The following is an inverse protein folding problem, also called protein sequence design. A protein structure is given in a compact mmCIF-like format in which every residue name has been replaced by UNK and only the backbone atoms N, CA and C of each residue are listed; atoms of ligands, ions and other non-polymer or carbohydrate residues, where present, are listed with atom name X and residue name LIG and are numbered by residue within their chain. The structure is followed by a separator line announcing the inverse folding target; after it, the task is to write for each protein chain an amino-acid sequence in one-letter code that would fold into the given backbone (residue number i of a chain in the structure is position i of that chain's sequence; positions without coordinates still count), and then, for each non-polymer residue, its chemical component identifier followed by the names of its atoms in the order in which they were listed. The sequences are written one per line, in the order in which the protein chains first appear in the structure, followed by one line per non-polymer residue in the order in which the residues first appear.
data_IF_267632163099
#
_entry.id   IF_267632163099
#
_cell.length_a   1.000
_cell.length_b   1.000
_cell.length_c   1.000
_cell.angle_alpha   90.00
_cell.angle_beta   90.00
_cell.angle_gamma   90.00
#
_symmetry.space_group_name_H-M   'P 1'
#
loop_
_entity.id
_entity.type
_entity.pdbx_description
1 polymer ?
#
# COMPACT_ATOMS: atom_id res chain seq x y z
N UNK A 1 45.23 21.16 -38.05
CA UNK A 1 45.49 21.16 -37.22
C UNK A 1 46.09 20.71 -35.99
N UNK A 2 46.36 21.97 -34.85
CA UNK A 2 47.45 21.63 -34.20
C UNK A 2 47.48 20.69 -33.08
N UNK A 3 48.32 19.91 -32.64
CA UNK A 3 47.49 18.76 -31.43
C UNK A 3 47.74 18.94 -30.32
N UNK A 4 47.83 20.56 -29.64
CA UNK A 4 47.37 21.37 -29.09
C UNK A 4 46.07 21.30 -29.31
N UNK A 5 45.80 21.62 -29.54
CA UNK A 5 43.94 22.11 -30.28
C UNK A 5 43.52 21.09 -29.67
N UNK A 6 43.58 19.86 -30.35
CA UNK A 6 43.03 18.79 -30.46
C UNK A 6 42.73 17.96 -28.59
N UNK A 7 43.96 18.54 -28.24
CA UNK A 7 43.76 17.91 -26.81
C UNK A 7 43.17 18.67 -25.76
N UNK A 8 43.33 20.39 -26.38
CA UNK A 8 42.58 21.28 -25.61
C UNK A 8 40.83 21.24 -25.76
N UNK A 9 40.33 20.53 -27.28
CA UNK A 9 39.12 20.47 -27.49
C UNK A 9 38.65 19.42 -26.81
N UNK A 10 39.45 17.90 -26.30
CA UNK A 10 39.74 17.19 -25.84
C UNK A 10 39.12 17.17 -24.37
N UNK A 11 39.62 17.46 -23.69
CA UNK A 11 39.62 18.37 -22.09
C UNK A 11 38.28 19.28 -21.77
N UNK A 12 37.90 20.01 -22.83
CA UNK A 12 36.79 20.94 -22.71
C UNK A 12 35.40 20.19 -22.88
N UNK A 13 35.54 19.20 -23.98
CA UNK A 13 34.57 17.97 -23.79
C UNK A 13 34.24 17.12 -22.72
N UNK A 14 35.02 16.79 -22.15
CA UNK A 14 35.17 16.37 -20.87
C UNK A 14 34.63 16.79 -19.82
N UNK A 15 35.16 18.59 -19.52
CA UNK A 15 34.49 18.92 -18.55
C UNK A 15 33.16 19.78 -19.01
N UNK A 16 32.70 19.78 -19.62
CA UNK A 16 31.10 19.68 -20.00
C UNK A 16 30.46 18.72 -20.17
N UNK A 17 30.95 17.51 -19.78
CA UNK A 17 30.06 16.02 -19.88
C UNK A 17 29.63 16.32 -18.36
N UNK A 18 30.59 16.89 -17.34
CA UNK A 18 30.22 16.66 -15.84
C UNK A 18 29.77 17.01 -15.27
N UNK A 19 28.93 18.50 -15.60
CA UNK A 19 27.82 18.84 -15.48
C UNK A 19 26.63 18.20 -15.66
N UNK A 20 26.59 17.75 -16.66
CA UNK A 20 25.46 16.35 -17.24
C UNK A 20 25.34 15.62 -16.45
N UNK A 21 26.21 15.21 -16.01
CA UNK A 21 25.88 13.61 -15.01
C UNK A 21 25.52 14.08 -14.09
N UNK A 22 25.60 15.08 -13.80
CA UNK A 22 25.44 15.52 -12.08
C UNK A 22 23.92 15.98 -12.28
N UNK A 23 23.64 16.74 -13.65
CA UNK A 23 21.68 17.02 -13.66
C UNK A 23 21.21 15.51 -13.70
N UNK A 24 21.95 14.44 -14.43
CA UNK A 24 20.35 13.34 -14.69
C UNK A 24 20.57 12.68 -12.48
N UNK A 25 21.74 12.65 -12.11
CA UNK A 25 21.51 11.87 -10.93
C UNK A 25 20.79 13.03 -9.95
N UNK A 26 20.17 13.76 -9.71
CA UNK A 26 18.99 14.90 -9.42
C UNK A 26 17.21 14.20 -9.35
N UNK A 27 17.25 13.30 -10.20
CA UNK A 27 15.99 12.53 -10.27
C UNK A 27 15.94 11.20 -10.14
N UNK A 28 16.10 10.77 -8.80
CA UNK A 28 15.16 9.47 -8.06
C UNK A 28 13.89 9.47 -8.41
N UNK A 29 13.48 8.76 -9.71
CA UNK A 29 11.85 8.11 -9.89
C UNK A 29 12.57 6.80 -8.89
N UNK A 30 11.67 7.08 -7.61
CA UNK A 30 11.67 6.20 -6.77
C UNK A 30 10.23 6.49 -6.50
N UNK A 31 9.38 4.96 -5.41
CA UNK A 31 8.39 5.18 -5.09
C UNK A 31 7.60 6.74 -4.41
N UNK A 32 6.50 6.75 -4.35
CA UNK A 32 6.45 8.30 -3.89
C UNK A 32 6.31 8.61 -2.59
N UNK A 33 6.90 9.38 -2.38
CA UNK A 33 7.65 10.34 -0.78
C UNK A 33 6.93 9.55 -0.03
N UNK A 34 5.59 9.22 0.15
CA UNK A 34 4.31 8.78 1.24
C UNK A 34 4.53 7.59 1.00
N UNK A 35 4.81 6.80 0.50
CA UNK A 35 4.75 4.88 -0.08
C UNK A 35 5.86 4.10 0.99
N UNK A 36 5.10 3.39 1.77
CA UNK A 36 5.42 3.17 2.71
C UNK A 36 4.66 1.55 2.97
N UNK A 37 6.11 0.36 3.73
CA UNK A 37 5.47 -0.90 4.48
C UNK A 37 5.66 -1.20 5.76
N UNK A 38 4.57 -1.59 6.71
CA UNK A 38 4.99 -1.83 7.92
C UNK A 38 4.37 -3.39 8.29
N UNK A 39 5.44 -4.47 8.82
CA UNK A 39 5.31 -5.68 9.00
C UNK A 39 3.76 -5.73 10.31
N UNK A 40 3.46 -6.92 9.66
CA UNK A 40 2.52 -7.64 10.72
C UNK A 40 2.63 -8.97 10.90
N UNK A 41 1.70 -9.52 11.90
CA UNK A 41 1.96 -10.77 11.97
C UNK A 41 1.79 -11.98 10.89
N UNK A 42 2.29 -13.02 11.01
CA UNK A 42 2.45 -14.05 10.16
C UNK A 42 3.15 -13.94 8.93
N UNK A 43 4.35 -13.10 8.69
CA UNK A 43 5.00 -12.64 7.41
C UNK A 43 4.30 -12.20 6.36
N UNK A 44 2.69 -11.31 6.83
CA UNK A 44 2.51 -9.88 6.28
C UNK A 44 2.73 -8.68 6.46
N UNK A 45 2.24 -8.07 5.30
CA UNK A 45 2.63 -6.20 5.40
C UNK A 45 1.59 -5.78 5.39
N UNK A 46 1.53 -4.61 5.94
CA UNK A 46 0.58 -3.50 5.16
C UNK A 46 1.11 -2.64 3.89
N UNK A 47 0.84 -2.13 3.07
CA UNK A 47 1.36 -1.61 1.90
C UNK A 47 0.70 -0.70 1.97
N UNK A 48 1.47 1.02 1.38
CA UNK A 48 0.84 1.88 1.01
C UNK A 48 1.49 2.27 -0.21
N UNK A 49 0.92 1.97 -1.38
CA UNK A 49 1.57 2.55 -3.32
C UNK A 49 0.99 3.97 -3.57
N UNK A 50 0.01 4.33 -2.50
CA UNK A 50 -0.66 5.74 -2.98
C UNK A 50 -1.72 5.68 -1.91
N UNK A 51 -2.35 6.68 -2.20
CA UNK A 51 -3.56 7.36 -0.85
C UNK A 51 -4.33 6.67 -1.39
N UNK A 52 -5.14 6.10 -2.40
CA UNK A 52 -6.05 4.94 -2.47
C UNK A 52 -6.09 3.53 -2.08
N UNK A 53 -4.25 3.17 -2.57
CA UNK A 53 -3.65 1.81 -2.75
C UNK A 53 -3.34 1.37 -1.45
N UNK A 54 -3.71 1.24 -0.52
CA UNK A 54 -3.33 0.74 0.81
C UNK A 54 -4.20 -0.85 1.50
N UNK A 55 -3.75 -1.49 1.27
CA UNK A 55 -3.59 -2.75 1.55
C UNK A 55 -2.70 -3.92 2.00
N UNK A 56 -3.28 -5.27 2.47
CA UNK A 56 -2.50 -6.31 3.42
C UNK A 56 -2.54 -7.57 2.59
N UNK A 57 -1.30 -7.77 2.69
CA UNK A 57 -0.34 -9.50 1.41
C UNK A 57 0.54 -9.44 2.24
N UNK A 58 0.90 -10.72 1.75
CA UNK A 58 2.44 -11.33 2.78
C UNK A 58 3.42 -10.67 1.68
N UNK A 59 4.87 -10.91 2.67
CA UNK A 59 5.62 -10.26 2.03
C UNK A 59 6.68 -11.04 0.99
N UNK A 60 6.50 -12.35 0.75
CA UNK A 60 6.98 -13.22 -0.47
C UNK A 60 6.33 -13.35 -1.81
N UNK A 61 4.94 -12.58 -1.66
CA UNK A 61 4.61 -12.51 -2.90
C UNK A 61 3.01 -13.07 -2.59
N UNK A 62 2.08 -13.28 -3.31
CA UNK A 62 0.80 -13.88 -3.29
C UNK A 62 -0.28 -14.09 -4.82
N UNK A 63 -1.23 -14.64 -5.06
CA UNK A 63 -1.76 -15.38 -6.04
C UNK A 63 -3.41 -15.33 -5.83
N UNK A 64 -3.93 -15.76 -6.80
CA UNK A 64 -6.05 -15.62 -6.34
C UNK A 64 -6.21 -16.50 -5.38
N UNK A 65 -5.14 -17.29 -4.95
CA UNK A 65 -5.74 -18.34 -3.34
C UNK A 65 -5.52 -17.68 -2.35
N UNK A 66 -4.68 -17.05 -2.26
CA UNK A 66 -3.61 -15.91 -1.10
C UNK A 66 -5.03 -15.13 -0.62
N UNK A 67 -5.24 -15.20 0.23
CA UNK A 67 -5.89 -14.45 1.80
C UNK A 67 -5.01 -13.11 1.91
N UNK A 68 -5.79 -11.91 1.34
CA UNK A 68 -5.37 -10.69 1.55
C UNK A 68 -6.37 -9.51 1.95
N UNK A 69 -5.96 -8.92 2.12
CA UNK A 69 -7.25 -7.38 2.43
C UNK A 69 -7.11 -6.43 1.59
N UNK A 70 -7.55 -6.15 0.65
CA UNK A 70 -7.32 -5.31 -0.78
C UNK A 70 -7.85 -3.78 -0.34
N UNK A 71 -7.62 -2.92 -0.79
CA UNK A 71 -7.58 -1.82 -0.79
C UNK A 71 -9.01 -1.47 -0.49
N UNK A 72 -9.70 -0.17 0.77
CA UNK A 72 -8.99 0.88 0.89
C UNK A 72 -9.10 0.59 2.19
N UNK A 73 -7.45 -0.09 3.10
CA UNK A 73 -7.51 -0.21 4.49
C UNK A 73 -7.33 1.01 5.26
N UNK A 74 -7.80 1.76 5.78
CA UNK A 74 -7.86 2.67 6.47
C UNK A 74 -7.50 2.78 8.19
N UNK A 75 -7.97 1.26 8.94
CA UNK A 75 -7.33 1.42 9.89
C UNK A 75 -6.86 -0.14 10.12
N UNK A 76 -5.90 -0.66 10.80
CA UNK A 76 -5.32 -1.49 11.68
C UNK A 76 -4.89 -2.16 12.65
N UNK A 77 -5.18 -3.26 13.30
CA UNK A 77 -4.00 -3.77 14.54
C UNK A 77 -4.22 -5.24 14.55
N UNK A 78 -3.28 -6.12 15.02
CA UNK A 78 -3.19 -7.37 15.02
C UNK A 78 -3.54 -8.46 16.56
N UNK A 79 -3.55 -9.91 16.35
CA UNK A 79 -3.73 -9.91 17.76
C UNK A 79 -3.26 -11.23 16.70
N UNK A 80 -2.32 -12.02 17.74
CA UNK A 80 -2.03 -13.43 18.16
C UNK A 80 -1.91 -13.28 16.11
N UNK A 81 -2.38 -14.54 15.24
CA UNK A 81 -2.31 -15.03 13.90
C UNK A 81 -2.69 -13.88 13.25
N UNK A 82 -3.58 -13.21 13.47
CA UNK A 82 -4.81 -12.83 13.20
C UNK A 82 -4.59 -11.01 12.94
N UNK A 83 -5.01 -10.38 11.95
CA UNK A 83 -5.12 -8.62 11.28
C UNK A 83 -6.22 -8.84 11.04
N UNK A 84 -6.57 -7.68 12.22
CA UNK A 84 -7.84 -6.69 11.79
C UNK A 84 -7.84 -5.93 11.34
N UNK A 85 -8.96 -5.13 10.50
CA UNK A 85 -8.74 -4.44 9.70
C UNK A 85 -10.44 -3.15 9.40
N UNK A 86 -9.97 -1.74 10.02
CA UNK A 86 -11.12 -1.74 8.84
C UNK A 86 -10.95 -0.52 7.65
N UNK A 87 -11.80 -0.83 6.59
CA UNK A 87 -11.79 -0.30 5.20
C UNK A 87 -12.68 0.34 5.17
N UNK A 88 -12.23 1.15 3.76
CA UNK A 88 -13.29 2.25 3.25
C UNK A 88 -13.46 1.76 2.15
N UNK A 89 -15.15 1.76 2.03
CA UNK A 89 -15.69 1.23 0.70
C UNK A 89 -15.54 2.69 -0.66
N UNK A 90 -15.47 2.23 -1.69
CA UNK A 90 -15.61 2.49 -3.34
C UNK A 90 -16.71 2.49 -3.55
N UNK A 91 -16.91 4.05 -4.37
CA UNK A 91 -18.06 4.51 -5.21
C UNK A 91 -17.60 4.77 -6.60
N UNK A 92 -18.18 4.34 -7.71
CA UNK A 92 -17.70 4.90 -8.91
C UNK A 92 -18.07 6.41 -9.03
N UNK A 93 -16.97 6.81 -9.20
CA UNK A 93 -16.53 8.61 -9.55
C UNK A 93 -17.66 8.81 -10.55
N UNK A 94 -18.09 8.30 -11.59
CA UNK A 94 -18.84 8.74 -11.83
C UNK A 94 -20.18 7.41 -12.58
N UNK A 95 -21.39 7.39 -11.63
CA UNK A 95 -22.07 6.65 -11.62
C UNK A 95 -23.19 6.06 -12.99
N UNK A 96 -23.44 7.84 -13.66
CA UNK A 96 -24.35 7.45 -14.74
C UNK A 96 -23.40 7.56 -16.05
N UNK A 97 -21.76 6.95 -15.87
CA UNK A 97 -21.17 6.57 -17.10
C UNK A 97 -20.96 5.29 -17.21
N UNK A 98 -21.59 4.09 -17.79
CA UNK A 98 -21.08 2.47 -17.79
C UNK A 98 -19.91 2.37 -18.37
N UNK A 99 -19.21 3.26 -18.94
CA UNK A 99 -17.80 3.06 -19.47
C UNK A 99 -16.59 3.85 -18.22
N UNK A 100 -16.93 4.67 -17.75
CA UNK A 100 -16.14 4.82 -16.38
C UNK A 100 -16.16 4.02 -15.30
N UNK A 101 -14.92 3.15 -15.15
CA UNK A 101 -14.66 2.15 -14.35
C UNK A 101 -13.97 2.51 -12.82
N UNK A 102 -13.60 3.74 -13.31
CA UNK A 102 -13.36 4.05 -11.92
C UNK A 102 -13.55 4.29 -10.48
N UNK A 103 -13.15 4.62 -9.46
CA UNK A 103 -13.93 3.89 -8.43
C UNK A 103 -13.13 4.99 -7.11
N UNK A 104 -13.99 5.63 -6.59
CA UNK A 104 -13.60 6.93 -5.44
C UNK A 104 -13.86 6.55 -4.36
N UNK A 105 -13.10 6.62 -3.23
CA UNK A 105 -13.19 6.57 -1.95
C UNK A 105 -14.73 6.94 -1.14
N UNK A 106 -15.59 5.90 -0.56
CA UNK A 106 -16.84 6.82 0.09
C UNK A 106 -16.77 6.74 1.65
N UNK A 107 -16.48 8.15 1.91
CA UNK A 107 -15.88 8.22 3.87
C UNK A 107 -17.66 7.76 4.09
N UNK A 108 -18.67 7.50 3.62
CA UNK A 108 -20.13 7.30 4.27
C UNK A 108 -19.82 5.28 4.49
N UNK A 109 -19.46 4.79 3.40
CA UNK A 109 -19.17 3.00 3.64
C UNK A 109 -18.18 2.72 4.48
N UNK A 110 -18.27 1.94 5.08
CA UNK A 110 -16.99 1.16 6.16
C UNK A 110 -17.31 -0.24 6.31
N UNK A 111 -16.59 -1.23 6.17
CA UNK A 111 -16.32 -2.40 6.68
C UNK A 111 -14.92 -3.35 7.43
N UNK A 112 -15.53 -4.24 8.09
CA UNK A 112 -14.51 -4.37 8.60
C UNK A 112 -13.98 -6.09 8.11
N UNK A 113 -12.62 -6.52 8.24
CA UNK A 113 -12.03 -7.44 7.82
C UNK A 113 -11.46 -7.91 8.87
N UNK A 114 -11.37 -9.43 8.79
CA UNK A 114 -10.44 -10.59 9.71
C UNK A 114 -9.49 -11.26 9.11
N UNK A 115 -8.17 -11.04 8.60
CA UNK A 115 -7.54 -12.03 8.06
C UNK A 115 -6.93 -13.00 8.89
N UNK A 116 -6.92 -14.53 8.99
CA UNK A 116 -6.00 -15.32 9.60
C UNK A 116 -4.99 -15.74 8.82
N UNK A 117 -3.73 -15.38 8.96
CA UNK A 117 -2.37 -15.93 8.74
C UNK A 117 -1.70 -16.90 8.73
N UNK A 118 -2.22 -17.61 9.79
CA UNK A 118 -1.59 -19.22 9.89
C UNK A 118 -2.73 -20.15 9.26
N UNK A 119 -3.66 -20.01 8.78
CA UNK A 119 -4.88 -20.40 7.81
C UNK A 119 -5.25 -20.25 6.84
N UNK A 120 -4.28 -19.17 5.93
CA UNK A 120 -4.71 -18.60 4.91
C UNK A 120 -6.28 -17.85 4.26
N UNK A 121 -6.81 -17.24 6.14
CA UNK A 121 -8.15 -17.24 5.51
C UNK A 121 -8.44 -15.88 5.77
N UNK A 122 -9.27 -15.26 5.21
CA UNK A 122 -10.19 -14.12 5.60
C UNK A 122 -11.78 -14.11 5.14
N UNK A 123 -12.23 -13.13 6.39
CA UNK A 123 -13.55 -12.42 6.27
C UNK A 123 -13.55 -11.05 6.08
N UNK A 124 -14.76 -11.19 5.18
CA UNK A 124 -14.75 -9.46 5.12
C UNK A 124 -15.62 -9.07 4.96
N UNK A 125 -16.19 -7.64 4.43
CA UNK A 125 -17.44 -7.16 4.16
C UNK A 125 -18.52 -7.21 5.55
N UNK A 126 -18.01 -7.25 6.90
CA UNK A 126 -18.37 -7.29 7.54
C UNK A 126 -18.79 -5.82 8.38
N UNK A 127 -20.25 -5.49 8.81
CA UNK A 127 -20.47 -4.72 9.84
C UNK A 127 -20.05 -4.86 10.80
N UNK A 128 -20.16 -3.47 11.51
CA UNK A 128 -19.60 -3.49 13.04
C UNK A 128 -20.18 -4.80 14.19
N UNK A 129 -21.78 -5.21 14.15
CA UNK A 129 -22.41 -5.91 15.22
C UNK A 129 -21.88 -7.13 14.74
N UNK A 130 -21.37 -7.97 13.25
CA UNK A 130 -20.82 -8.82 12.65
C UNK A 130 -19.71 -9.07 13.23
N UNK A 131 -18.60 -8.16 12.71
CA UNK A 131 -17.34 -8.00 13.21
C UNK A 131 -16.87 -8.34 14.47
N UNK A 132 -18.10 -7.71 15.90
CA UNK A 132 -17.79 -8.05 16.96
C UNK A 132 -17.91 -9.02 17.50
N UNK A 133 -19.45 -9.95 16.76
CA UNK A 133 -19.58 -11.12 17.56
C UNK A 133 -18.22 -12.54 16.60
N UNK A 134 -17.93 -11.99 15.36
CA UNK A 134 -16.80 -12.76 14.97
C UNK A 134 -15.52 -12.34 15.41
N UNK A 135 -15.22 -11.58 16.16
CA UNK A 135 -13.86 -11.16 17.52
C UNK A 135 -14.27 -12.07 18.07
N UNK A 136 -15.32 -12.04 18.48
CA UNK A 136 -16.01 -13.12 20.16
C UNK A 136 -15.49 -14.60 20.15
N UNK A 137 -16.46 -14.76 18.63
CA UNK A 137 -16.30 -16.03 18.12
C UNK A 137 -14.75 -16.91 17.81
N UNK A 138 -13.91 -16.02 17.39
CA UNK A 138 -12.46 -16.32 17.28
C UNK A 138 -11.85 -15.95 18.37
N UNK A 139 -12.21 -15.54 19.46
CA UNK A 139 -11.64 -15.29 20.76
C UNK A 139 -10.44 -14.42 20.66
N UNK A 140 -10.79 -13.22 19.50
CA UNK A 140 -10.22 -12.14 19.64
C UNK A 140 -10.61 -11.24 20.62
N UNK A 141 -10.33 -9.91 21.25
CA UNK A 141 -10.49 -8.90 22.37
C UNK A 141 -11.65 -8.24 21.59
N UNK A 142 -12.66 -8.11 21.77
CA UNK A 142 -13.87 -7.66 21.37
C UNK A 142 -13.75 -6.36 21.01
N UNK A 143 -12.71 -5.75 22.48
CA UNK A 143 -12.66 -4.27 22.89
C UNK A 143 -11.38 -3.78 22.18
N UNK A 144 -10.77 -4.58 20.75
CA UNK A 144 -9.60 -4.41 20.28
C UNK A 144 -9.79 -2.95 19.90
N UNK A 145 -8.52 -1.71 19.72
CA UNK A 145 -8.45 -0.80 18.81
C UNK A 145 -8.17 -0.79 17.85
N UNK A 146 -8.84 -0.25 17.00
CA UNK A 146 -7.85 -0.08 15.69
C UNK A 146 -7.04 0.94 15.21
N UNK A 147 -5.86 0.98 15.11
CA UNK A 147 -5.13 2.13 14.96
C UNK A 147 -5.25 2.51 13.47
N UNK A 148 -5.11 3.83 13.04
CA UNK A 148 -4.80 4.65 11.97
C UNK A 148 -3.61 4.38 11.08
N UNK A 149 -3.64 3.71 9.96
CA UNK A 149 -2.70 3.25 9.16
C UNK A 149 -1.43 4.05 9.21
N UNK A 150 -1.24 5.47 9.50
CA UNK A 150 -0.57 6.43 9.20
C UNK A 150 0.17 6.16 10.71
N UNK A 151 -0.20 6.06 11.78
CA UNK A 151 -0.05 5.92 13.33
C UNK A 151 0.23 4.87 14.18
N UNK A 152 -0.06 3.67 12.82
CA UNK A 152 0.57 2.43 13.35
C UNK A 152 1.83 1.80 13.13
#
# INVERSE_FOLDING_TARGET
MNKYIKIAMFFCGLALSLPVIWFFNSFAFGPGVQDFSKNLTGGYKLYRNSAHEIFVAPSDGWNSETAVIRSKVIKVNVYDDFIVAEKQGLKRRNPNDSSDTYEVPDENIKDFWILNTGKNYVLGNLNKTDFKRKLDSLHIPVTIELVDIYKY
#
